data_IF_016620588811
#
_entry.id   IF_016620588811
#
_cell.length_a   1.000
_cell.length_b   1.000
_cell.length_c   1.000
_cell.angle_alpha   90.00
_cell.angle_beta   90.00
_cell.angle_gamma   90.00
#
_symmetry.space_group_name_H-M   'P 1'
#
loop_
_entity.id
_entity.type
_entity.pdbx_description
1 polymer ?
#
# COMPACT_ATOMS: atom_id res chain seq x y z
N UNK A 1 12.71 -24.52 -1.06
CA UNK A 1 11.67 -23.78 -1.80
C UNK A 1 10.62 -22.98 -1.41
N UNK A 2 11.02 -21.50 -1.58
CA UNK A 2 9.89 -20.79 -1.32
C UNK A 2 8.42 -20.47 -1.39
N UNK A 3 7.43 -20.47 -0.06
CA UNK A 3 6.18 -20.48 -1.04
C UNK A 3 5.75 -19.20 -1.97
N UNK A 4 5.96 -20.03 -3.17
CA UNK A 4 5.89 -18.75 -4.43
C UNK A 4 4.61 -18.47 -4.31
N UNK A 5 4.15 -16.91 -4.41
CA UNK A 5 2.39 -16.35 -4.31
C UNK A 5 1.98 -17.70 -5.44
N UNK A 6 0.59 -18.02 -5.29
CA UNK A 6 0.07 -18.26 -6.65
C UNK A 6 -0.21 -17.14 -7.51
N UNK A 7 0.07 -17.95 -8.58
CA UNK A 7 0.35 -16.41 -9.79
C UNK A 7 -1.26 -16.16 -9.71
N UNK A 8 -2.70 -16.71 -9.20
CA UNK A 8 -4.27 -16.32 -9.35
C UNK A 8 -3.65 -15.02 -8.57
N UNK A 9 -3.00 -15.05 -7.25
CA UNK A 9 -3.41 -14.29 -6.52
C UNK A 9 -2.44 -12.94 -6.49
N UNK A 10 -1.39 -13.08 -7.77
CA UNK A 10 -0.97 -11.97 -8.26
C UNK A 10 -1.84 -11.68 -9.30
N UNK A 11 -1.92 -12.12 -10.15
CA UNK A 11 -3.34 -11.71 -11.19
C UNK A 11 -4.28 -10.59 -10.17
N UNK A 12 -5.16 -11.58 -9.40
CA UNK A 12 -5.75 -10.06 -8.66
C UNK A 12 -5.45 -9.41 -8.23
N UNK A 13 -4.42 -8.62 -7.40
CA UNK A 13 -3.80 -7.65 -6.89
C UNK A 13 -3.17 -6.92 -8.63
N UNK A 14 -2.81 -7.20 -9.27
CA UNK A 14 -2.53 -6.42 -10.56
C UNK A 14 -3.63 -6.15 -11.10
N UNK A 15 -5.14 -6.75 -11.10
CA UNK A 15 -6.56 -6.27 -11.68
C UNK A 15 -7.14 -5.75 -10.60
N UNK A 16 -6.78 -5.30 -9.43
CA UNK A 16 -6.93 -4.11 -8.53
C UNK A 16 -8.42 -5.09 -8.30
N UNK A 17 -8.83 -6.16 -8.08
CA UNK A 17 -9.35 -7.40 -7.22
C UNK A 17 -9.25 -7.75 -5.60
N UNK A 18 -8.41 -7.36 -5.33
CA UNK A 18 -7.57 -7.77 -3.99
C UNK A 18 -8.52 -6.59 -3.41
N UNK A 19 -8.84 -7.00 -1.54
CA UNK A 19 -9.45 -6.05 -0.56
C UNK A 19 -8.47 -5.83 0.13
N UNK A 20 -7.24 -6.42 0.74
CA UNK A 20 -6.36 -6.28 1.51
C UNK A 20 -4.92 -6.77 0.67
N UNK A 21 -4.55 -6.00 -0.38
CA UNK A 21 -3.26 -5.75 -0.81
C UNK A 21 -1.66 -6.19 0.30
N UNK A 22 -2.05 -5.76 1.95
CA UNK A 22 -1.19 -5.90 2.85
C UNK A 22 -0.65 -7.44 3.48
N UNK A 23 -2.10 -8.22 3.16
CA UNK A 23 -1.74 -9.69 3.02
C UNK A 23 -0.57 -10.53 2.38
N UNK A 24 0.05 -9.17 0.77
CA UNK A 24 0.67 -10.06 -0.19
C UNK A 24 1.78 -8.77 0.26
N UNK A 25 1.84 -8.09 0.14
CA UNK A 25 2.70 -6.58 -0.33
C UNK A 25 3.33 -6.30 1.16
N UNK A 26 4.52 -5.75 1.10
CA UNK A 26 5.60 -5.32 2.37
C UNK A 26 6.27 -6.92 3.08
N UNK A 27 6.46 -6.65 3.90
CA UNK A 27 7.29 -7.32 4.77
C UNK A 27 6.54 -9.13 5.32
N UNK A 28 6.60 -10.08 5.14
CA UNK A 28 6.11 -11.27 5.55
C UNK A 28 7.39 -11.97 5.85
N UNK A 29 7.36 -12.43 6.76
CA UNK A 29 8.03 -13.73 7.43
C UNK A 29 9.68 -13.49 6.36
N UNK A 30 10.14 -12.69 6.69
CA UNK A 30 11.68 -12.15 5.95
C UNK A 30 11.28 -12.02 4.92
N UNK A 31 10.60 -12.18 3.83
CA UNK A 31 10.45 -11.57 2.46
C UNK A 31 9.58 -10.47 2.19
N UNK A 32 10.20 -9.33 1.94
CA UNK A 32 9.49 -8.33 1.12
C UNK A 32 9.30 -8.33 -0.51
N UNK A 33 7.73 -7.84 -0.48
CA UNK A 33 7.17 -7.89 -1.73
C UNK A 33 6.60 -6.21 -2.17
N UNK A 34 7.09 -5.92 -3.33
CA UNK A 34 6.33 -4.62 -3.58
C UNK A 34 5.51 -4.96 -5.31
N UNK A 35 4.42 -4.45 -5.48
CA UNK A 35 4.35 -3.88 -7.15
C UNK A 35 4.42 -3.02 -7.45
N UNK A 36 5.24 -3.30 -8.32
CA UNK A 36 6.27 -1.41 -9.10
C UNK A 36 5.57 -1.37 -10.64
N UNK A 37 4.53 -1.33 -11.32
CA UNK A 37 4.45 -1.78 -12.86
C UNK A 37 5.25 -0.97 -13.82
N UNK A 38 5.91 0.34 -13.17
CA UNK A 38 6.51 0.71 -14.51
C UNK A 38 7.99 0.66 -13.64
N UNK A 39 8.37 -0.26 -13.28
CA UNK A 39 9.78 -0.16 -12.54
C UNK A 39 10.51 -1.58 -13.60
N UNK A 40 11.74 -1.40 -14.17
CA UNK A 40 12.50 -1.99 -14.38
C UNK A 40 13.32 -2.90 -13.89
N UNK A 41 13.64 -2.38 -12.56
CA UNK A 41 14.69 -3.37 -11.75
C UNK A 41 13.97 -2.69 -9.90
N UNK A 42 14.18 -3.16 -9.37
CA UNK A 42 13.49 -2.55 -7.59
C UNK A 42 15.05 -3.55 -6.51
N UNK A 43 15.25 -2.46 -5.64
CA UNK A 43 16.14 -3.31 -4.87
C UNK A 43 15.50 -2.81 -3.56
N UNK A 44 15.66 -3.98 -2.21
CA UNK A 44 15.98 -3.43 -0.66
C UNK A 44 16.95 -2.56 -0.15
N UNK A 45 16.51 -1.60 0.59
CA UNK A 45 18.00 -0.91 0.70
C UNK A 45 17.62 -0.70 2.15
N UNK A 46 18.88 -1.14 3.37
CA UNK A 46 19.21 -1.87 4.62
C UNK A 46 19.10 -0.02 5.30
N UNK A 47 19.38 0.10 6.55
CA UNK A 47 20.03 1.37 7.23
C UNK A 47 21.20 1.72 7.04
N UNK A 48 21.89 0.73 6.62
CA UNK A 48 23.02 0.92 6.34
C UNK A 48 23.46 1.09 4.54
N UNK A 49 21.96 1.18 4.34
CA UNK A 49 22.49 1.80 2.63
C UNK A 49 22.99 0.66 1.71
N UNK A 50 23.07 -0.74 2.28
CA UNK A 50 23.23 -1.79 1.49
C UNK A 50 21.79 -2.24 0.48
N UNK A 51 22.08 -2.26 -0.84
CA UNK A 51 21.15 -2.70 -2.04
C UNK A 51 21.23 -4.44 -2.39
N UNK A 52 19.86 -4.54 -2.07
CA UNK A 52 19.78 -5.91 -1.89
C UNK A 52 18.53 -6.28 -3.38
N UNK A 53 19.13 -6.77 -4.46
CA UNK A 53 18.36 -6.79 -5.46
C UNK A 53 17.00 -7.53 -5.34
N UNK A 54 15.79 -7.15 -5.64
CA UNK A 54 15.07 -8.15 -5.98
C UNK A 54 14.39 -8.66 -7.10
N UNK A 55 14.10 -9.56 -7.18
CA UNK A 55 13.42 -10.65 -8.14
C UNK A 55 12.07 -10.57 -8.69
N UNK A 56 11.94 -10.18 -10.21
CA UNK A 56 10.71 -10.14 -10.51
C UNK A 56 10.09 -11.44 -11.35
N UNK A 57 9.07 -11.98 -9.86
CA UNK A 57 8.61 -12.68 -10.02
C UNK A 57 6.86 -12.86 -10.94
N UNK A 58 6.70 -12.19 -11.36
CA UNK A 58 5.41 -11.60 -12.40
C UNK A 58 5.71 -9.84 -12.62
N UNK A 59 4.93 -9.85 -13.95
CA UNK A 59 5.27 -8.29 -14.40
C UNK A 59 4.87 -7.16 -13.77
N UNK A 60 6.11 -6.30 -13.22
CA UNK A 60 5.37 -5.35 -11.92
C UNK A 60 5.79 -5.88 -10.58
N UNK A 61 6.31 -6.97 -10.07
CA UNK A 61 6.06 -7.68 -8.83
C UNK A 61 7.35 -8.74 -8.46
N UNK A 62 7.65 -7.83 -7.74
CA UNK A 62 9.28 -7.57 -6.96
C UNK A 62 9.20 -8.54 -5.89
N UNK A 63 10.17 -9.77 -5.09
CA UNK A 63 10.51 -10.60 -4.57
C UNK A 63 11.58 -10.11 -3.83
N UNK A 64 11.75 -10.28 -2.79
CA UNK A 64 13.51 -10.28 -2.27
C UNK A 64 13.14 -11.09 -0.59
N UNK A 65 13.75 -12.13 -0.51
CA UNK A 65 14.38 -12.86 0.74
C UNK A 65 15.41 -12.90 1.50
N UNK A 66 15.10 -12.17 2.52
CA UNK A 66 15.98 -11.73 3.23
C UNK A 66 17.28 -13.50 3.88
N UNK A 67 18.39 -12.93 4.17
CA UNK A 67 19.24 -14.48 3.87
C UNK A 67 18.55 -15.16 5.10
N UNK A 68 18.70 -14.56 6.41
CA UNK A 68 18.64 -14.76 7.75
C UNK A 68 16.78 -14.48 8.40
N UNK A 69 15.89 -14.17 7.30
CA UNK A 69 14.65 -14.22 7.67
C UNK A 69 14.45 -12.77 8.67
N UNK A 70 15.66 -12.03 8.90
CA UNK A 70 15.37 -10.73 9.74
C UNK A 70 14.41 -9.65 9.08
N UNK A 71 13.70 -8.91 10.12
CA UNK A 71 12.79 -7.84 9.63
C UNK A 71 13.35 -6.64 9.95
N UNK A 72 14.04 -5.83 9.48
CA UNK A 72 14.36 -4.87 9.75
C UNK A 72 13.72 -3.35 8.58
N UNK A 73 13.93 -1.62 9.45
CA UNK A 73 13.43 -0.86 8.67
C UNK A 73 14.04 -0.95 7.34
N UNK A 74 13.20 -0.68 5.98
CA UNK A 74 13.86 -0.75 4.79
C UNK A 74 13.15 0.53 3.79
N UNK A 75 14.13 1.19 2.58
CA UNK A 75 13.55 1.69 1.32
C UNK A 75 13.70 0.79 0.47
N UNK A 76 12.88 1.00 -0.58
CA UNK A 76 12.90 0.66 -1.52
C UNK A 76 13.61 1.46 -2.98
N UNK A 77 15.00 1.21 -3.38
CA UNK A 77 15.19 2.11 -4.39
C UNK A 77 14.26 1.49 -6.20
N UNK A 78 14.16 1.85 -6.63
CA UNK A 78 13.29 1.61 -8.04
C UNK A 78 14.04 2.56 -9.08
N UNK A 79 14.42 1.70 -10.19
CA UNK A 79 14.40 2.21 -10.84
C UNK A 79 13.27 2.16 -12.10
N UNK A 80 13.07 3.34 -12.78
CA UNK A 80 11.62 3.02 -13.77
C UNK A 80 12.30 3.13 -15.07
N UNK A 81 11.08 2.67 -16.01
CA UNK A 81 11.47 1.89 -17.34
C UNK A 81 11.65 3.09 -18.30
N UNK A 82 12.27 4.55 -17.67
CA UNK A 82 12.22 5.52 -18.66
C UNK A 82 13.66 6.03 -17.94
N UNK A 83 14.35 5.25 -17.28
CA UNK A 83 15.50 5.30 -16.66
C UNK A 83 15.96 6.16 -15.18
N UNK A 84 14.81 6.62 -14.81
CA UNK A 84 15.24 7.44 -13.88
C UNK A 84 15.04 7.04 -12.48
N UNK A 85 15.53 7.32 -11.45
CA UNK A 85 15.72 6.18 -9.97
C UNK A 85 15.08 6.92 -9.06
N UNK A 86 14.31 6.39 -8.38
CA UNK A 86 13.71 7.31 -6.70
C UNK A 86 13.76 6.22 -5.57
N UNK A 87 13.89 6.68 -4.32
CA UNK A 87 14.27 6.30 -3.07
C UNK A 87 12.84 6.50 -2.57
N UNK A 88 12.51 5.21 -2.36
CA UNK A 88 10.98 5.68 -1.44
C UNK A 88 10.91 4.44 -0.05
N UNK A 89 10.04 4.82 0.83
CA UNK A 89 9.50 4.23 1.94
C UNK A 89 8.44 3.64 1.36
N UNK A 90 8.42 2.05 1.91
CA UNK A 90 7.25 1.20 1.39
C UNK A 90 6.29 1.14 2.01
N UNK A 91 5.02 2.02 1.19
CA UNK A 91 3.66 1.85 1.94
C UNK A 91 3.05 0.84 2.27
N UNK A 92 3.41 -0.39 2.32
CA UNK A 92 2.91 -1.71 3.04
C UNK A 92 3.88 -2.47 4.06
N UNK A 93 4.76 -1.15 4.20
CA UNK A 93 5.51 -1.67 5.87
C UNK A 93 4.51 -1.31 6.46
N UNK A 94 3.79 -0.28 6.62
CA UNK A 94 2.67 0.57 7.89
C UNK A 94 1.72 -0.33 7.99
N UNK A 95 2.07 -1.17 8.96
CA UNK A 95 0.59 -1.52 9.14
C UNK A 95 0.06 -0.58 10.28
N UNK A 96 -0.64 0.05 9.93
CA UNK A 96 -1.00 1.40 10.73
C UNK A 96 -2.48 1.24 10.97
N UNK A 97 -3.39 1.47 11.54
CA UNK A 97 -4.68 1.51 11.67
C UNK A 97 -5.06 3.30 12.21
N UNK A 98 -5.46 3.86 11.21
CA UNK A 98 -6.12 5.10 11.83
C UNK A 98 -7.52 5.19 12.39
N UNK A 99 -8.38 4.48 12.29
CA UNK A 99 -9.92 4.26 12.50
C UNK A 99 -9.80 2.93 14.00
N UNK A 100 -9.53 3.86 15.18
CA UNK A 100 -9.50 2.92 16.10
C UNK A 100 -11.16 1.83 16.17
N UNK A 101 -11.14 0.74 16.71
CA UNK A 101 -12.30 -0.03 17.24
C UNK A 101 -13.54 1.19 18.26
N UNK A 102 -13.00 1.68 18.57
CA UNK A 102 -13.85 2.92 19.27
C UNK A 102 -14.56 3.94 18.27
N UNK A 103 -13.61 4.56 17.36
CA UNK A 103 -13.64 5.19 16.06
C UNK A 103 -14.95 4.03 15.40
N UNK A 104 -14.67 2.92 14.96
CA UNK A 104 -15.57 2.25 14.09
C UNK A 104 -17.15 2.00 14.98
N UNK A 105 -17.08 1.85 16.00
CA UNK A 105 -18.15 1.35 17.08
C UNK A 105 -19.14 2.75 16.33
N UNK A 106 -18.57 4.05 17.17
CA UNK A 106 -19.14 5.32 17.05
C UNK A 106 -19.73 5.52 15.67
N UNK A 107 -19.03 4.93 14.69
CA UNK A 107 -19.55 5.02 13.49
C UNK A 107 -20.41 4.49 12.71
N UNK A 108 -20.18 2.84 13.66
CA UNK A 108 -21.48 2.22 12.81
C UNK A 108 -22.70 2.67 13.56
N UNK A 109 -22.85 3.45 14.72
CA UNK A 109 -23.92 4.12 15.58
C UNK A 109 -24.16 5.10 15.10
N UNK A 110 -23.64 5.90 13.93
CA UNK A 110 -24.01 7.45 13.88
C UNK A 110 -23.33 8.11 14.62
N UNK A 111 -22.71 7.98 16.02
CA UNK A 111 -22.58 8.92 16.78
C UNK A 111 -21.04 10.09 16.50
N UNK A 112 -20.38 9.49 15.54
CA UNK A 112 -19.01 9.44 15.68
C UNK A 112 -19.18 11.31 15.07
N UNK A 113 -19.59 12.27 16.37
CA UNK A 113 -19.13 13.70 15.67
C UNK A 113 -17.93 14.36 15.61
N UNK A 114 -16.67 13.18 15.03
CA UNK A 114 -15.89 14.21 14.82
C UNK A 114 -14.82 12.93 13.59
N UNK A 115 -15.76 12.33 13.54
CA UNK A 115 -15.65 11.06 11.88
C UNK A 115 -14.50 12.10 10.93
N UNK A 116 -14.37 13.33 10.83
CA UNK A 116 -13.52 14.10 9.62
C UNK A 116 -12.59 14.34 9.97
N UNK A 117 -11.72 14.01 11.12
CA UNK A 117 -10.52 13.74 11.73
C UNK A 117 -9.69 12.26 11.63
N UNK A 118 -10.79 11.41 10.58
CA UNK A 118 -10.17 9.94 10.57
C UNK A 118 -10.56 9.42 9.75
N UNK A 119 -11.64 9.82 8.88
CA UNK A 119 -11.92 10.14 7.08
C UNK A 119 -11.16 11.03 6.53
N UNK A 120 -10.94 10.98 5.12
CA UNK A 120 -10.34 11.85 4.42
C UNK A 120 -9.08 11.57 4.42
N UNK A 121 -8.03 12.95 4.21
CA UNK A 121 -6.97 12.67 3.82
C UNK A 121 -5.81 13.45 4.89
N UNK A 122 -5.38 12.77 5.96
CA UNK A 122 -4.32 13.48 6.94
C UNK A 122 -2.89 13.32 6.82
N UNK A 123 -2.15 14.74 6.89
CA UNK A 123 -0.83 14.41 6.99
C UNK A 123 -0.87 13.65 8.71
N UNK A 124 0.08 12.77 8.42
CA UNK A 124 0.30 11.82 9.70
C UNK A 124 2.17 11.57 9.53
N UNK A 125 2.55 11.31 10.96
CA UNK A 125 3.93 10.54 11.04
C UNK A 125 3.59 9.63 11.89
N UNK A 126 4.33 8.22 10.90
CA UNK A 126 4.66 7.01 11.89
C UNK A 126 6.16 6.46 11.38
N UNK A 127 6.62 6.42 13.20
CA UNK A 127 8.04 5.33 13.20
C UNK A 127 8.82 6.74 12.36
N UNK A 128 8.36 8.07 12.77
CA UNK A 128 9.20 9.50 12.42
C UNK A 128 9.12 9.72 10.69
N UNK A 129 8.36 8.59 9.95
CA UNK A 129 8.14 9.28 8.62
C UNK A 129 7.39 9.95 8.36
N UNK A 130 7.37 10.97 8.08
CA UNK A 130 5.92 11.91 7.24
C UNK A 130 5.27 11.00 6.08
N UNK A 131 3.93 11.24 6.05
CA UNK A 131 3.18 11.15 4.99
C UNK A 131 2.02 11.46 5.09
N UNK A 132 0.75 10.75 4.32
CA UNK A 132 -0.77 10.59 4.09
C UNK A 132 -1.33 9.79 4.61
N UNK A 133 -1.69 10.00 5.33
CA UNK A 133 -3.23 8.96 6.31
C UNK A 133 -4.44 8.93 4.87
N UNK A 134 -4.45 7.99 4.01
CA UNK A 134 -6.03 8.06 3.80
C UNK A 134 -7.26 7.38 3.90
N UNK A 135 -8.18 7.54 4.22
CA UNK A 135 -9.56 6.69 4.76
C UNK A 135 -10.81 7.12 3.93
N UNK A 136 -11.47 6.16 3.66
CA UNK A 136 -12.67 5.97 2.65
C UNK A 136 -13.61 5.54 3.21
N UNK A 137 -14.81 5.44 3.27
CA UNK A 137 -16.17 4.68 3.80
C UNK A 137 -16.69 4.18 2.14
N UNK A 138 -16.51 2.79 1.85
CA UNK A 138 -16.68 2.15 0.64
C UNK A 138 -17.52 0.78 1.04
N UNK A 139 -18.39 0.44 1.93
CA UNK A 139 -18.67 -1.00 2.18
C UNK A 139 -18.88 -1.93 0.93
N UNK A 140 -19.79 -1.34 0.21
CA UNK A 140 -19.79 -2.36 -1.40
C UNK A 140 -18.68 -2.56 -2.06
N UNK A 141 -17.87 -1.66 -2.18
CA UNK A 141 -16.58 -1.68 -3.18
C UNK A 141 -15.57 -2.93 -3.17
N UNK A 142 -15.53 -3.27 -4.13
CA UNK A 142 -14.29 -4.81 -4.69
C UNK A 142 -12.88 -4.31 -4.17
N UNK A 143 -12.73 -2.95 -4.39
CA UNK A 143 -11.66 -2.83 -4.44
C UNK A 143 -11.28 -0.83 -4.07
N UNK A 144 -10.51 -0.57 -3.68
CA UNK A 144 -10.24 1.30 -3.33
C UNK A 144 -8.92 1.23 -3.21
N UNK A 145 -8.52 2.41 -4.27
CA UNK A 145 -6.68 2.59 -4.73
C UNK A 145 -7.02 4.16 -4.37
N UNK A 146 -5.87 4.84 -4.13
CA UNK A 146 -5.68 6.24 -3.87
C UNK A 146 -5.06 6.60 -5.52
N UNK A 147 -5.58 7.47 -6.20
CA UNK A 147 -4.97 8.00 -7.53
C UNK A 147 -4.20 9.37 -7.52
N UNK A 148 -3.54 9.90 -7.90
CA UNK A 148 -2.53 11.08 -7.85
C UNK A 148 -1.41 11.34 -8.70
N UNK A 149 -0.68 12.19 -8.50
CA UNK A 149 0.75 12.71 -9.29
C UNK A 149 1.42 11.71 -8.74
N UNK A 150 1.87 11.24 -7.47
CA UNK A 150 2.68 10.56 -7.13
C UNK A 150 3.04 9.19 -7.49
N UNK A 151 1.84 8.93 -8.47
CA UNK A 151 1.85 6.98 -8.69
C UNK A 151 1.36 7.30 -10.15
N UNK A 152 1.31 8.68 -10.92
CA UNK A 152 1.01 8.84 -12.72
C UNK A 152 -0.47 8.23 -12.75
N UNK A 153 -1.27 8.04 -11.39
CA UNK A 153 -3.06 8.55 -11.81
C UNK A 153 -3.03 6.90 -12.11
N UNK A 154 -2.14 5.87 -11.30
CA UNK A 154 -2.55 4.60 -11.70
C UNK A 154 -2.71 3.86 -10.69
N UNK A 155 -4.18 3.30 -10.38
CA UNK A 155 -4.75 2.24 -9.41
C UNK A 155 -4.25 1.44 -9.02
N UNK A 156 -3.21 0.49 -9.31
CA UNK A 156 -2.61 -0.43 -9.29
C UNK A 156 -1.00 -0.27 -8.26
N UNK A 157 -1.05 0.78 -8.03
CA UNK A 157 0.03 0.96 -7.39
C UNK A 157 -0.16 1.58 -5.81
N UNK A 158 -1.09 2.09 -5.52
CA UNK A 158 -1.82 2.44 -3.91
C UNK A 158 -2.89 1.92 -3.82
N UNK A 159 -3.22 0.42 -3.35
CA UNK A 159 -4.42 -0.30 -3.73
C UNK A 159 -4.25 0.12 -1.47
N UNK A 160 -5.83 0.00 -1.18
CA UNK A 160 -6.18 -0.32 0.09
C UNK A 160 -6.46 -1.12 0.99
N UNK A 161 -6.45 -1.16 2.44
CA UNK A 161 -7.05 -2.46 2.79
C UNK A 161 -8.58 -2.37 2.75
N UNK A 162 -8.91 -2.57 2.89
CA UNK A 162 -10.79 -2.60 3.83
C UNK A 162 -10.26 -3.10 5.59
N UNK A 163 -11.03 -2.25 6.18
CA UNK A 163 -10.76 -2.84 7.70
C UNK A 163 -11.90 -3.52 7.77
N UNK A 164 -12.24 -4.57 8.37
CA UNK A 164 -13.24 -5.71 8.88
C UNK A 164 -14.46 -4.89 9.58
N UNK A 165 -15.49 -5.19 8.98
CA UNK A 165 -16.97 -4.84 9.88
C UNK A 165 -17.43 -3.88 9.20
N UNK A 166 -16.96 -2.20 8.80
CA UNK A 166 -17.09 -1.45 8.75
C UNK A 166 -17.15 -0.83 7.57
N UNK A 167 -16.31 -1.80 6.39
CA UNK A 167 -16.41 -1.05 5.08
C UNK A 167 -15.57 0.27 4.98
N UNK A 168 -14.37 0.56 5.70
CA UNK A 168 -13.65 1.76 5.71
C UNK A 168 -12.31 1.16 4.78
N UNK A 169 -11.90 1.86 4.09
CA UNK A 169 -10.76 1.64 3.52
C UNK A 169 -9.60 2.31 3.92
N UNK A 170 -8.34 2.26 3.66
CA UNK A 170 -7.68 3.00 4.81
C UNK A 170 -5.78 2.35 3.79
N UNK A 171 -5.01 3.51 3.53
CA UNK A 171 -3.48 3.38 3.25
C UNK A 171 -3.28 4.20 3.89
N UNK A 172 -1.38 4.40 4.29
CA UNK A 172 -0.65 5.45 4.78
C UNK A 172 0.74 5.59 3.31
N UNK A 173 0.57 6.60 2.58
CA UNK A 173 1.71 6.72 1.65
C UNK A 173 2.51 7.68 2.25
N UNK A 174 3.68 6.76 2.48
CA UNK A 174 4.89 7.95 3.13
C UNK A 174 5.51 8.94 2.05
N UNK A 175 6.00 9.68 2.85
CA UNK A 175 6.68 10.53 1.52
C UNK A 175 5.76 12.06 0.81
N UNK A 176 4.76 11.64 1.10
CA UNK A 176 3.51 12.62 0.75
C UNK A 176 2.90 13.79 1.25
N UNK A 177 3.26 15.64 0.96
CA UNK A 177 3.55 16.59 1.75
C UNK A 177 1.92 17.10 1.27
N UNK A 178 1.32 17.94 2.56
CA UNK A 178 0.03 18.74 2.26
C UNK A 178 -0.07 19.13 0.70
N UNK A 179 -1.11 19.21 -0.01
CA UNK A 179 -1.04 19.96 -1.48
C UNK A 179 -1.43 18.97 -2.51
N UNK A 180 -0.52 17.42 -2.30
CA UNK A 180 -0.99 16.79 -3.23
C UNK A 180 -2.55 16.80 -3.67
N UNK A 181 -2.87 16.57 -5.03
CA UNK A 181 -3.77 16.53 -5.96
C UNK A 181 -3.97 15.02 -6.04
N UNK A 182 -5.58 14.54 -5.36
CA UNK A 182 -5.77 13.34 -5.17
C UNK A 182 -7.29 12.83 -5.79
N UNK A 183 -7.58 11.19 -6.04
CA UNK A 183 -8.50 11.07 -5.99
C UNK A 183 -8.78 9.49 -5.57
N UNK A 184 -10.07 8.85 -5.56
CA UNK A 184 -10.23 7.42 -5.25
C UNK A 184 -10.56 6.80 -6.79
N UNK A 185 -9.64 5.82 -6.75
CA UNK A 185 -10.35 4.58 -8.06
C UNK A 185 -11.30 3.76 -7.02
N UNK A 186 -12.46 3.53 -7.50
CA UNK A 186 -13.46 2.53 -6.32
C UNK A 186 -13.97 1.66 -7.50
N UNK A 187 -13.58 0.44 -7.30
CA UNK A 187 -14.11 -0.97 -8.41
C UNK A 187 -15.50 -1.32 -7.19
N UNK A 188 -16.13 -1.23 -8.14
CA UNK A 188 -17.45 -2.19 -7.23
C UNK A 188 -17.66 -3.52 -7.54
N UNK A 189 -18.57 -4.13 -7.00
CA UNK A 189 -18.83 -5.84 -7.25
C UNK A 189 -19.38 -6.23 -8.55
N UNK A 190 -18.96 -5.60 -9.64
CA UNK A 190 -19.71 -5.90 -11.29
C UNK A 190 -18.12 -5.57 -11.49
N UNK A 191 -17.10 -5.17 -10.63
CA UNK A 191 -15.94 -4.84 -11.74
C UNK A 191 -15.90 -3.16 -12.95
N UNK A 192 -16.69 -2.79 -12.39
CA UNK A 192 -17.19 -1.25 -12.97
C UNK A 192 -16.21 -0.25 -12.03
N UNK A 193 -15.39 0.60 -12.74
CA UNK A 193 -14.91 2.19 -11.90
C UNK A 193 -15.06 2.97 -12.65
#
# INVERSE_FOLDING_TARGET
MYPTIARETVDQLAANLDADPFIILGVHDGIVRTFQPWASAVWVVDPENMLYPMHESYPGFFEWVAPDRSVFAYQLKILEKEGSTRLIHDPYSFSVQQCSPLDMHLFGEGNHHRLWEKLGAHPSTYNGISGVHFSVWAPSARNVSVLGNFNRWDGRVHQMRRLEGMGIWEIFIPGLSPGEVYKFEIKNSQGHI
#
